data_IF_800389382013
#
_entry.id   IF_800389382013
#
_cell.length_a   1.000
_cell.length_b   1.000
_cell.length_c   1.000
_cell.angle_alpha   90.00
_cell.angle_beta   90.00
_cell.angle_gamma   90.00
#
_symmetry.space_group_name_H-M   'P 1'
#
loop_
_entity.id
_entity.type
_entity.pdbx_description
1 polymer ?
#
# COMPACT_ATOMS: atom_id res chain seq x y z
N UNK A 1 -1.01 23.05 -2.16
CA UNK A 1 0.65 22.31 -2.45
C UNK A 1 0.57 23.07 -3.21
N UNK A 2 2.59 23.78 -3.58
CA UNK A 2 2.72 24.40 -4.68
C UNK A 2 3.38 23.39 -5.11
N UNK A 3 2.57 23.14 -6.62
CA UNK A 3 3.37 22.36 -7.48
C UNK A 3 4.54 22.61 -8.09
N UNK A 4 4.85 23.94 -8.26
CA UNK A 4 6.35 24.03 -8.48
C UNK A 4 7.69 23.91 -7.47
N UNK A 5 6.89 23.68 -5.88
CA UNK A 5 8.24 23.08 -5.39
C UNK A 5 8.28 21.17 -5.17
N UNK A 6 7.49 20.71 -6.32
CA UNK A 6 7.70 19.30 -6.53
C UNK A 6 9.08 19.10 -7.49
N UNK A 7 9.42 17.96 -7.25
CA UNK A 7 10.64 17.65 -8.16
C UNK A 7 9.66 17.33 -9.25
N UNK A 8 10.94 17.57 -10.91
CA UNK A 8 10.28 17.20 -12.25
C UNK A 8 9.78 16.13 -11.87
N UNK A 9 10.21 14.73 -11.34
CA UNK A 9 8.81 13.68 -11.85
C UNK A 9 7.90 13.43 -10.67
N UNK A 10 7.41 14.19 -9.72
CA UNK A 10 6.66 14.71 -9.08
C UNK A 10 5.57 15.77 -9.74
N UNK A 11 5.58 16.22 -10.87
CA UNK A 11 5.04 17.14 -11.47
C UNK A 11 3.86 16.84 -12.17
N UNK A 12 4.25 15.37 -12.95
CA UNK A 12 2.84 15.50 -13.92
C UNK A 12 3.27 13.35 -13.40
N UNK A 13 1.97 12.31 -13.25
CA UNK A 13 2.27 11.26 -13.29
C UNK A 13 2.84 10.87 -15.03
N UNK A 14 3.19 11.34 -15.53
CA UNK A 14 4.01 10.78 -16.71
C UNK A 14 5.36 10.81 -16.65
N UNK A 15 5.97 11.96 -16.04
CA UNK A 15 7.24 12.23 -15.40
C UNK A 15 7.59 10.98 -14.35
N UNK A 16 6.82 10.65 -13.40
CA UNK A 16 6.76 9.77 -12.12
C UNK A 16 6.66 8.54 -13.26
N UNK A 17 6.45 8.04 -14.21
CA UNK A 17 6.15 6.74 -14.73
C UNK A 17 7.76 6.71 -15.26
N UNK A 18 8.50 8.24 -16.35
CA UNK A 18 9.30 7.87 -16.98
C UNK A 18 10.71 7.32 -15.82
N UNK A 19 10.55 8.48 -14.66
CA UNK A 19 11.36 8.39 -13.70
C UNK A 19 11.84 7.08 -13.04
N UNK A 20 10.28 6.18 -12.48
CA UNK A 20 10.37 4.82 -11.93
C UNK A 20 10.99 4.00 -13.30
N UNK A 21 10.84 4.08 -14.42
CA UNK A 21 11.08 3.06 -15.72
C UNK A 21 12.98 3.19 -15.26
N UNK A 22 13.27 4.65 -15.78
CA UNK A 22 14.63 4.71 -15.92
C UNK A 22 15.38 4.50 -14.84
N UNK A 23 14.89 4.84 -13.38
CA UNK A 23 15.43 4.16 -11.64
C UNK A 23 15.51 2.38 -11.92
N UNK A 24 14.87 1.91 -12.58
CA UNK A 24 14.71 0.44 -12.34
C UNK A 24 14.78 -0.28 -14.06
N UNK A 25 15.76 0.48 -14.72
CA UNK A 25 15.85 -0.06 -16.40
C UNK A 25 17.15 -1.30 -16.15
N UNK A 26 18.15 -1.07 -15.05
CA UNK A 26 19.35 -2.07 -15.23
C UNK A 26 18.84 -3.72 -14.30
N UNK A 27 17.67 -3.29 -13.76
CA UNK A 27 16.82 -4.66 -12.69
C UNK A 27 16.19 -5.62 -13.77
N UNK A 28 16.48 -6.66 -13.05
CA UNK A 28 16.00 -7.88 -13.87
C UNK A 28 14.04 -7.21 -13.40
N UNK A 29 12.72 -8.66 -13.69
CA UNK A 29 11.80 -8.16 -13.78
C UNK A 29 11.46 -8.88 -12.26
N UNK A 30 12.13 -9.62 -11.84
CA UNK A 30 12.06 -10.19 -10.04
C UNK A 30 12.43 -8.66 -9.41
N UNK A 31 14.14 -8.16 -9.57
CA UNK A 31 14.09 -7.17 -8.72
C UNK A 31 13.42 -6.34 -8.72
N UNK A 32 12.75 -5.84 -10.04
CA UNK A 32 11.74 -4.82 -10.19
C UNK A 32 10.22 -4.69 -9.57
N UNK A 33 9.94 -6.27 -9.42
CA UNK A 33 8.75 -6.71 -8.41
C UNK A 33 8.98 -6.35 -6.83
N UNK A 34 10.39 -6.79 -6.26
CA UNK A 34 10.59 -6.98 -5.02
C UNK A 34 10.92 -5.27 -4.63
N UNK A 35 11.33 -4.72 -5.24
CA UNK A 35 11.71 -3.13 -4.84
C UNK A 35 10.54 -2.54 -4.74
N UNK A 36 9.65 -2.94 -5.74
CA UNK A 36 7.96 -2.18 -6.29
C UNK A 36 7.25 -2.53 -4.45
N UNK A 37 7.00 -4.01 -4.32
CA UNK A 37 6.75 -4.27 -3.00
C UNK A 37 6.82 -3.81 -1.49
N UNK A 38 8.12 -3.46 -1.73
CA UNK A 38 8.91 -3.06 -1.00
C UNK A 38 8.78 -1.24 -0.64
N UNK A 39 8.79 -1.00 -1.90
CA UNK A 39 8.15 0.91 -1.77
C UNK A 39 6.75 0.47 -0.93
N UNK A 40 5.80 -0.23 -1.59
CA UNK A 40 4.43 -0.45 -1.38
C UNK A 40 4.22 -0.36 -0.14
N UNK A 41 5.09 -1.62 0.51
CA UNK A 41 5.43 -1.41 2.36
C UNK A 41 5.18 -0.16 2.91
N UNK A 42 6.24 0.54 2.42
CA UNK A 42 6.92 2.01 2.57
C UNK A 42 6.04 2.65 2.61
N UNK A 43 5.28 3.09 1.78
CA UNK A 43 3.98 3.80 1.33
C UNK A 43 2.55 3.55 2.15
N UNK A 44 2.41 2.24 2.69
CA UNK A 44 0.86 1.99 3.04
C UNK A 44 0.48 2.74 4.06
N UNK A 45 1.78 3.11 5.16
CA UNK A 45 1.16 3.87 6.24
C UNK A 45 0.52 5.20 6.09
N UNK A 46 0.78 5.81 4.84
CA UNK A 46 0.02 6.84 4.05
C UNK A 46 -0.99 6.47 3.20
N UNK A 47 -1.73 5.39 3.27
CA UNK A 47 -2.62 4.81 2.35
C UNK A 47 -4.11 4.87 3.68
N UNK A 48 -5.25 5.01 3.13
CA UNK A 48 -6.48 4.62 3.74
C UNK A 48 -6.66 3.56 4.82
N UNK A 49 -6.00 2.26 3.95
CA UNK A 49 -6.01 1.15 4.56
C UNK A 49 -5.24 0.96 5.89
N UNK A 50 -3.97 1.61 6.11
CA UNK A 50 -3.48 1.98 7.36
C UNK A 50 -4.37 1.86 8.49
N UNK A 51 -5.34 2.56 8.48
CA UNK A 51 -6.81 3.07 9.18
C UNK A 51 -7.32 1.42 9.78
N UNK A 52 -7.69 0.73 9.01
CA UNK A 52 -7.76 -1.14 9.33
C UNK A 52 -6.93 -1.82 9.37
N UNK A 53 -5.77 -1.66 8.76
CA UNK A 53 -4.88 -2.89 8.64
C UNK A 53 -3.38 -2.30 9.51
N UNK A 54 -2.79 -3.17 9.71
CA UNK A 54 -1.07 -2.82 10.39
C UNK A 54 0.07 -2.85 9.68
N UNK A 55 1.05 -2.36 9.84
CA UNK A 55 1.99 -2.44 8.72
C UNK A 55 2.01 -3.83 7.97
N UNK A 56 2.38 -3.71 6.56
CA UNK A 56 2.03 -5.03 6.08
C UNK A 56 3.55 -5.59 5.93
N UNK A 57 3.49 -7.44 6.19
CA UNK A 57 5.22 -8.14 5.88
C UNK A 57 5.18 -8.17 4.56
N UNK A 58 6.28 -8.35 4.00
CA UNK A 58 6.60 -9.06 2.77
C UNK A 58 6.84 -10.37 2.68
N UNK A 59 6.26 -11.53 1.83
CA UNK A 59 6.27 -12.52 1.65
C UNK A 59 7.62 -12.79 1.43
N UNK A 60 8.12 -13.99 2.36
CA UNK A 60 9.80 -14.34 2.71
C UNK A 60 9.56 -15.73 1.73
N UNK A 61 8.72 -15.63 0.78
CA UNK A 61 8.89 -17.06 -0.25
C UNK A 61 7.98 -17.03 -1.66
N UNK A 62 9.29 -16.24 -1.94
CA UNK A 62 8.52 -15.74 -3.54
C UNK A 62 7.94 -16.46 -4.39
N UNK A 63 8.72 -17.59 -4.30
CA UNK A 63 7.96 -18.66 -5.31
C UNK A 63 6.68 -19.67 -4.57
N UNK A 64 6.51 -20.24 -3.80
CA UNK A 64 5.86 -20.66 -2.56
C UNK A 64 4.49 -20.26 -2.22
N UNK A 65 4.13 -18.43 -2.39
CA UNK A 65 3.06 -17.68 -1.80
C UNK A 65 2.16 -17.60 -2.69
N UNK A 66 2.17 -18.25 -4.11
CA UNK A 66 1.26 -18.34 -5.20
C UNK A 66 0.95 -16.94 -5.58
N UNK A 67 1.79 -15.96 -5.85
CA UNK A 67 1.55 -14.71 -6.11
C UNK A 67 0.62 -13.54 -5.15
N UNK A 68 0.93 -14.08 -3.92
CA UNK A 68 0.95 -12.97 -2.38
C UNK A 68 2.05 -12.55 -2.23
N UNK A 69 2.29 -10.87 -2.42
CA UNK A 69 3.70 -10.01 -2.18
C UNK A 69 3.49 -9.80 -0.94
N UNK A 70 2.63 -9.21 -0.20
CA UNK A 70 1.72 -8.33 0.73
C UNK A 70 1.02 -9.35 1.76
N UNK A 71 1.28 -9.30 3.02
CA UNK A 71 0.46 -9.43 3.87
C UNK A 71 -0.11 -8.71 5.42
N UNK A 72 -0.98 -8.17 5.21
CA UNK A 72 -1.30 -7.51 7.03
C UNK A 72 -2.81 -8.22 8.04
N UNK A 73 -2.41 -8.01 9.03
CA UNK A 73 -3.09 -8.20 9.55
C UNK A 73 -4.50 -6.88 10.04
N UNK A 74 -5.57 -7.18 10.17
CA UNK A 74 -6.76 -6.35 10.59
C UNK A 74 -6.40 -5.62 12.20
N UNK A 75 -6.52 -4.73 12.33
CA UNK A 75 -5.59 -4.34 13.96
C UNK A 75 -6.82 -4.83 15.61
N UNK A 76 -7.89 -5.27 14.78
CA UNK A 76 -9.09 -5.23 15.32
C UNK A 76 -9.98 -6.80 15.20
N UNK A 77 -10.00 -7.24 14.23
CA UNK A 77 -10.88 -8.45 13.53
C UNK A 77 -9.49 -9.28 13.31
N UNK A 78 -9.79 -10.16 13.18
CA UNK A 78 -9.28 -11.84 12.77
C UNK A 78 -9.36 -12.26 11.82
N UNK A 79 -9.21 -10.67 10.82
CA UNK A 79 -8.91 -10.84 9.54
C UNK A 79 -7.49 -10.43 8.78
N UNK A 80 -7.62 -11.22 7.62
CA UNK A 80 -6.03 -10.66 6.90
C UNK A 80 -6.20 -10.02 5.63
N UNK A 81 -5.76 -8.99 5.26
CA UNK A 81 -5.59 -8.52 3.90
C UNK A 81 -4.40 -9.27 3.25
N UNK A 82 -4.63 -9.69 1.76
CA UNK A 82 -3.71 -9.99 1.12
C UNK A 82 -3.41 -9.38 -0.01
N UNK A 83 -2.49 -8.63 -0.60
CA UNK A 83 -1.62 -8.34 -1.54
C UNK A 83 -0.71 -8.57 -2.59
N UNK A 84 -1.03 -8.31 -3.99
CA UNK A 84 -0.38 -8.86 -4.78
C UNK A 84 0.47 -6.94 -5.25
N UNK A 85 1.85 -6.97 -5.36
CA UNK A 85 1.98 -6.03 -6.03
C UNK A 85 2.81 -5.91 -7.07
N UNK A 86 2.44 -5.60 -8.58
CA UNK A 86 2.76 -5.67 -9.60
C UNK A 86 2.77 -4.18 -10.28
N UNK A 87 4.26 -3.81 -10.69
CA UNK A 87 4.68 -2.73 -10.91
C UNK A 87 4.14 -2.09 -12.42
N UNK A 88 3.23 -2.76 -13.13
CA UNK A 88 2.96 -2.68 -14.35
C UNK A 88 1.65 -3.95 -14.92
N UNK A 89 0.88 -3.00 -15.02
CA UNK A 89 -0.71 -3.80 -15.41
C UNK A 89 -1.42 -3.08 -16.64
N UNK A 90 -1.02 -3.94 -17.73
CA UNK A 90 -1.53 -3.43 -19.24
C UNK A 90 -2.53 -4.13 -19.68
N UNK A 91 -2.58 -5.09 -18.85
CA UNK A 91 -3.88 -5.78 -19.69
C UNK A 91 -4.82 -6.39 -18.54
N UNK A 92 -6.56 -7.14 -19.15
CA UNK A 92 -7.34 -7.23 -18.28
C UNK A 92 -7.34 -8.66 -17.93
N UNK A 93 -6.26 -9.64 -18.57
CA UNK A 93 -6.34 -10.79 -18.34
C UNK A 93 -4.80 -10.89 -16.95
N UNK A 94 -4.05 -10.06 -17.12
CA UNK A 94 -3.37 -10.07 -15.95
C UNK A 94 -3.94 -9.91 -14.83
N UNK A 95 -5.05 -8.80 -14.65
CA UNK A 95 -5.88 -8.39 -13.27
C UNK A 95 -6.95 -10.12 -12.93
N UNK A 96 -7.29 -10.80 -14.24
CA UNK A 96 -7.57 -12.45 -13.77
C UNK A 96 -6.43 -13.12 -13.19
N UNK A 97 -5.42 -13.27 -13.58
CA UNK A 97 -4.26 -13.99 -13.14
C UNK A 97 -4.55 -13.56 -11.38
N UNK A 98 -4.12 -12.29 -11.22
CA UNK A 98 -3.96 -11.76 -10.00
C UNK A 98 -5.34 -12.35 -8.84
N UNK A 99 -6.86 -12.18 -8.99
CA UNK A 99 -8.08 -12.18 -9.07
C UNK A 99 -7.85 -14.15 -8.33
N UNK A 100 -7.70 -14.94 -9.65
CA UNK A 100 -7.66 -16.46 -9.26
C UNK A 100 -6.46 -16.84 -8.59
N UNK A 101 -5.65 -15.79 -8.57
CA UNK A 101 -4.68 -16.50 -7.29
C UNK A 101 -5.34 -15.75 -5.77
N UNK A 102 -5.81 -14.83 -5.45
CA UNK A 102 -6.39 -14.62 -4.47
C UNK A 102 -7.78 -15.27 -4.39
N UNK A 103 -8.30 -16.15 -5.11
CA UNK A 103 -9.34 -16.91 -5.29
C UNK A 103 -8.83 -18.55 -4.19
N UNK A 104 -7.60 -18.86 -5.04
CA UNK A 104 -6.80 -19.87 -4.15
C UNK A 104 -6.51 -19.47 -3.43
N UNK A 105 -6.10 -18.15 -2.84
CA UNK A 105 -6.01 -18.26 -1.09
C UNK A 105 -7.17 -18.69 0.21
N UNK A 106 -8.17 -18.19 -0.50
CA UNK A 106 -9.62 -17.78 -0.02
C UNK A 106 -10.20 -19.65 -0.08
N UNK A 107 -10.12 -20.18 -1.44
CA UNK A 107 -10.82 -21.63 -1.18
C UNK A 107 -9.88 -22.80 -0.09
N UNK A 108 -8.61 -22.31 0.40
CA UNK A 108 -7.50 -23.07 1.06
C UNK A 108 -7.75 -22.73 2.68
N UNK A 109 -7.97 -21.48 2.81
CA UNK A 109 -8.28 -20.95 3.89
C UNK A 109 -9.87 -21.34 4.62
N UNK A 110 -10.46 -21.70 4.02
CA UNK A 110 -11.67 -22.55 4.34
C UNK A 110 -11.94 -24.31 4.44
N UNK A 111 -10.66 -24.69 3.93
CA UNK A 111 -10.48 -25.78 4.12
C UNK A 111 -9.51 -26.44 5.12
N UNK A 112 -9.61 -26.18 6.31
CA UNK A 112 -8.73 -27.17 7.33
C UNK A 112 -9.12 -28.09 7.93
N UNK A 113 -8.00 -29.63 7.35
CA UNK A 113 -8.08 -31.05 7.92
C UNK A 113 -7.84 -30.88 9.40
N UNK A 114 -8.59 -31.17 9.95
CA UNK A 114 -8.82 -31.35 11.46
C UNK A 114 -7.82 -32.92 11.30
N UNK A 115 -6.97 -33.10 12.68
CA UNK A 115 -6.04 -34.48 12.95
C UNK A 115 -7.04 -35.73 13.17
N UNK A 116 -7.66 -36.01 12.35
CA UNK A 116 -9.12 -37.01 11.91
C UNK A 116 -9.78 -37.28 10.52
N UNK A 117 -8.84 -36.17 9.45
CA UNK A 117 -9.97 -36.63 8.33
C UNK A 117 -10.89 -36.07 8.43
N UNK A 118 -11.68 -34.78 9.02
CA UNK A 118 -12.73 -33.91 8.68
C UNK A 118 -12.46 -32.78 8.31
N UNK A 119 -13.09 -32.64 7.36
CA UNK A 119 -13.21 -31.32 6.70
C UNK A 119 -14.04 -30.27 7.46
N UNK A 120 -13.28 -29.06 8.46
CA UNK A 120 -13.95 -28.23 9.07
C UNK A 120 -13.99 -26.88 8.02
N UNK A 121 -14.93 -26.07 7.54
CA UNK A 121 -15.36 -25.34 7.00
C UNK A 121 -15.39 -24.45 7.27
N UNK A 122 -14.69 -23.24 8.00
CA UNK A 122 -14.13 -22.07 8.35
C UNK A 122 -14.88 -20.83 6.96
N UNK A 123 -16.56 -20.46 7.63
CA UNK A 123 -16.75 -19.41 6.43
C UNK A 123 -16.82 -17.97 7.52
N UNK A 124 -16.11 -18.00 8.48
CA UNK A 124 -16.57 -16.71 9.41
C UNK A 124 -15.43 -16.28 9.04
N UNK A 125 -13.67 -16.10 8.43
CA UNK A 125 -12.63 -15.37 8.19
C UNK A 125 -13.32 -14.68 6.60
N UNK A 126 -13.72 -13.83 6.31
CA UNK A 126 -13.70 -13.31 5.05
C UNK A 126 -12.28 -12.02 4.85
N UNK A 127 -11.21 -13.11 4.26
CA UNK A 127 -9.90 -11.96 3.59
C UNK A 127 -10.26 -10.97 3.12
N UNK A 128 -9.79 -9.52 3.21
CA UNK A 128 -9.86 -8.73 2.35
C UNK A 128 -8.23 -8.94 1.26
N UNK A 129 -8.54 -7.98 0.15
CA UNK A 129 -7.29 -8.48 -0.88
C UNK A 129 -7.14 -6.63 -1.20
N UNK A 130 -5.82 -7.10 -1.53
CA UNK A 130 -4.77 -5.96 -2.45
C UNK A 130 -4.37 -5.66 -3.36
N UNK A 131 -4.78 -5.09 -4.65
CA UNK A 131 -3.22 -4.72 -5.94
C UNK A 131 -3.28 -3.48 -5.72
N UNK A 132 -1.74 -3.71 -5.75
CA UNK A 132 -1.16 -2.05 -6.05
C UNK A 132 -0.34 -2.51 -7.66
N UNK A 133 -0.89 -1.17 -7.74
CA UNK A 133 0.50 -1.01 -9.67
C UNK A 133 0.86 0.67 -9.66
N UNK A 134 1.58 0.92 -10.16
CA UNK A 134 1.87 2.05 -11.03
C UNK A 134 0.93 2.44 -12.05
N UNK A 135 0.20 1.45 -12.29
CA UNK A 135 -0.73 1.43 -13.97
C UNK A 135 -2.04 2.00 -13.61
N UNK A 136 -2.44 2.95 -14.09
CA UNK A 136 -4.03 3.90 -14.12
C UNK A 136 -4.89 2.61 -14.62
N UNK A 137 -5.47 1.71 -13.38
CA UNK A 137 -6.53 1.04 -14.13
C UNK A 137 -7.75 1.05 -14.08
N UNK A 138 -8.76 2.20 -13.92
CA UNK A 138 -9.76 2.52 -14.73
C UNK A 138 -10.01 2.05 -16.07
N UNK A 139 -9.22 1.94 -17.03
CA UNK A 139 -9.82 1.71 -18.32
C UNK A 139 -9.59 -0.16 -18.67
N UNK A 140 -8.44 -0.44 -17.54
CA UNK A 140 -8.24 -2.26 -17.48
C UNK A 140 -9.36 -2.85 -16.55
N UNK A 141 -9.88 -2.20 -15.93
CA UNK A 141 -10.68 -2.69 -14.52
C UNK A 141 -11.94 -2.41 -15.65
N UNK A 142 -12.51 -1.52 -16.74
CA UNK A 142 -13.75 -1.34 -17.16
C UNK A 142 -13.97 -2.53 -18.36
N UNK A 143 -12.51 -3.06 -18.90
CA UNK A 143 -12.39 -4.12 -20.13
C UNK A 143 -12.80 -5.42 -19.29
N UNK A 144 -12.35 -5.51 -18.18
CA UNK A 144 -12.35 -6.61 -17.61
C UNK A 144 -13.99 -7.16 -17.14
N UNK A 145 -14.46 -6.03 -16.68
CA UNK A 145 -16.07 -6.13 -16.32
C UNK A 145 -16.83 -6.49 -17.32
N UNK A 146 -16.19 -5.99 -18.68
CA UNK A 146 -17.15 -6.28 -20.44
C UNK A 146 -16.43 -7.58 -20.78
N UNK A 147 -15.71 -8.51 -20.45
CA UNK A 147 -15.53 -9.96 -20.73
C UNK A 147 -15.50 -10.77 -19.83
N UNK A 148 -15.44 -11.84 -20.50
CA UNK A 148 -15.61 -13.01 -19.88
C UNK A 148 -14.57 -13.86 -19.26
N UNK A 149 -14.27 -13.71 -18.05
CA UNK A 149 -12.92 -14.41 -17.00
C UNK A 149 -13.57 -14.53 -16.07
N UNK A 150 -12.73 -15.83 -16.01
CA UNK A 150 -12.89 -17.14 -15.18
C UNK A 150 -12.62 -16.67 -13.67
N UNK A 151 -12.41 -15.80 -12.82
CA UNK A 151 -11.64 -15.29 -11.92
C UNK A 151 -13.26 -14.16 -11.81
N UNK A 152 -13.99 -13.49 -13.04
CA UNK A 152 -14.88 -12.83 -12.58
C UNK A 152 -16.40 -12.47 -11.68
N UNK A 153 -17.00 -13.94 -11.41
CA UNK A 153 -17.62 -13.67 -10.24
C UNK A 153 -17.15 -13.71 -9.02
N UNK A 154 -16.01 -13.87 -8.55
CA UNK A 154 -15.09 -13.40 -7.53
C UNK A 154 -14.65 -12.31 -7.61
N UNK A 155 -14.27 -11.85 -8.65
CA UNK A 155 -14.30 -10.26 -8.30
C UNK A 155 -15.42 -9.63 -8.22
N UNK A 156 -16.47 -9.43 -8.83
CA UNK A 156 -18.21 -8.79 -8.29
C UNK A 156 -18.59 -9.54 -6.93
N UNK A 157 -17.97 -10.34 -6.50
CA UNK A 157 -18.19 -10.62 -5.23
C UNK A 157 -17.19 -9.79 -4.04
N UNK A 158 -16.07 -10.11 -4.24
CA UNK A 158 -15.27 -8.72 -3.70
C UNK A 158 -15.57 -7.70 -3.86
N UNK A 159 -15.77 -7.00 -4.88
CA UNK A 159 -16.34 -5.70 -5.15
C UNK A 159 -17.38 -5.01 -3.92
N UNK A 160 -18.84 -6.11 -4.29
CA UNK A 160 -19.90 -5.70 -3.68
C UNK A 160 -19.87 -5.75 -2.20
N UNK A 161 -19.00 -6.50 -1.64
CA UNK A 161 -18.33 -6.40 -0.15
C UNK A 161 -17.66 -5.46 0.28
N UNK A 162 -16.85 -4.80 -0.66
CA UNK A 162 -16.13 -4.09 -0.64
C UNK A 162 -14.57 -4.50 -0.20
N UNK A 163 -14.51 -5.85 -0.18
CA UNK A 163 -13.41 -6.54 -0.07
C UNK A 163 -11.68 -6.95 -0.52
N UNK A 164 -11.83 -5.95 -2.10
CA UNK A 164 -10.90 -5.66 -2.45
C UNK A 164 -11.00 -4.17 -2.60
N UNK A 165 -9.44 -3.83 -2.67
CA UNK A 165 -8.94 -2.52 -2.22
C UNK A 165 -7.80 -2.37 -3.63
N UNK A 166 -7.79 -1.50 -3.92
CA UNK A 166 -6.78 -0.87 -5.53
C UNK A 166 -6.16 0.35 -4.93
N UNK A 167 -4.60 -0.11 -4.65
CA UNK A 167 -3.30 1.25 -4.73
C UNK A 167 -3.33 1.39 -6.44
N UNK A 168 -3.89 2.11 -7.46
CA UNK A 168 -3.36 2.00 -8.56
C UNK A 168 -2.52 3.03 -8.85
N UNK A 169 -2.30 3.44 -10.13
CA UNK A 169 -1.40 4.84 -10.44
C UNK A 169 -2.68 6.27 -10.18
N UNK A 170 -3.97 5.76 -9.93
CA UNK A 170 -4.44 7.00 -10.01
C UNK A 170 -4.33 8.02 -8.06
N UNK A 171 -3.91 6.67 -7.51
CA UNK A 171 -4.01 6.82 -6.07
C UNK A 171 -2.57 7.17 -5.61
N UNK A 172 -1.76 6.24 -6.08
CA UNK A 172 -0.47 6.24 -6.09
C UNK A 172 0.49 7.63 -5.84
N UNK A 173 0.35 8.52 -7.33
CA UNK A 173 0.87 9.31 -7.88
C UNK A 173 0.51 10.75 -6.97
N UNK A 174 -1.10 11.01 -6.19
CA UNK A 174 -0.66 12.27 -5.34
C UNK A 174 -0.79 11.64 -3.88
N UNK A 175 -0.51 10.35 -3.85
CA UNK A 175 -0.10 10.20 -2.49
C UNK A 175 1.30 10.31 -2.11
N UNK A 176 1.60 10.26 -3.29
CA UNK A 176 3.44 10.80 -3.60
C UNK A 176 3.82 11.88 -3.40
N UNK A 177 2.94 12.93 -4.25
CA UNK A 177 2.99 14.17 -4.08
C UNK A 177 2.77 15.00 -2.25
N UNK A 178 2.15 14.23 -1.78
CA UNK A 178 1.31 14.84 -0.70
C UNK A 178 2.77 14.21 0.64
N UNK A 179 3.09 13.32 0.40
CA UNK A 179 3.96 12.45 1.37
C UNK A 179 5.40 13.63 1.12
N UNK A 180 5.97 13.60 -0.34
CA UNK A 180 6.97 14.46 -0.60
C UNK A 180 7.12 15.82 -0.16
N UNK A 181 5.47 16.70 0.05
CA UNK A 181 4.90 17.81 0.25
C UNK A 181 5.22 17.20 2.15
N UNK A 182 4.92 16.45 2.84
CA UNK A 182 5.50 16.58 4.16
C UNK A 182 6.81 16.53 4.66
N UNK A 183 7.52 15.75 3.80
CA UNK A 183 8.83 16.18 4.17
C UNK A 183 9.85 16.99 4.06
N UNK A 184 8.81 17.99 2.95
CA UNK A 184 9.80 19.11 2.32
C UNK A 184 9.02 20.65 2.56
N UNK A 185 8.02 20.66 3.05
CA UNK A 185 7.62 21.76 3.72
C UNK A 185 7.59 21.73 5.49
N UNK A 186 8.14 22.60 5.86
CA UNK A 186 8.61 22.89 7.45
C UNK A 186 7.12 23.17 7.75
N UNK A 187 6.86 22.94 8.99
CA UNK A 187 5.18 22.93 9.49
C UNK A 187 5.52 24.34 9.83
N UNK A 188 4.52 25.04 9.41
CA UNK A 188 4.31 26.60 9.44
C UNK A 188 4.27 27.08 10.96
N UNK A 189 3.97 26.44 11.85
CA UNK A 189 4.14 26.81 13.34
C UNK A 189 4.88 25.19 13.94
N UNK A 190 5.59 25.36 14.81
CA UNK A 190 6.28 24.39 15.42
C UNK A 190 6.45 24.82 16.82
N UNK A 191 5.43 24.23 17.56
CA UNK A 191 5.51 24.67 19.41
C UNK A 191 6.10 23.37 19.83
N UNK A 192 7.73 23.86 20.93
CA UNK A 192 8.07 23.15 21.68
C UNK A 192 7.99 23.36 22.75
N UNK A 193 7.53 21.97 23.40
CA UNK A 193 7.03 22.44 25.08
C UNK A 193 8.39 21.66 25.81
N UNK A 194 9.07 22.69 26.11
CA UNK A 194 10.45 22.42 27.04
C UNK A 194 9.73 21.70 28.65
N UNK A 195 10.16 20.79 29.25
CA UNK A 195 9.91 20.59 30.75
C UNK A 195 10.75 21.77 31.65
N UNK A 196 11.50 22.40 31.37
CA UNK A 196 12.27 23.84 31.73
C UNK A 196 12.00 25.29 31.08
N UNK A 197 11.98 26.36 31.31
CA UNK A 197 12.17 27.91 30.48
C UNK A 197 12.81 27.51 29.86
N UNK A 198 12.33 27.67 28.84
CA UNK A 198 13.95 28.32 28.01
C UNK A 198 14.37 29.82 28.00
N UNK A 199 15.54 29.41 28.37
CA UNK A 199 17.09 30.28 28.43
C UNK A 199 16.71 31.11 27.09
N UNK A 200 17.10 32.20 26.53
CA UNK A 200 17.67 32.25 25.38
C UNK A 200 18.76 33.88 24.94
N UNK A 201 19.26 33.74 23.93
CA UNK A 201 20.20 34.54 23.98
C UNK A 201 20.26 35.10 22.44
N UNK A 202 19.68 36.46 22.21
CA UNK A 202 19.05 36.82 21.03
C UNK A 202 17.93 36.02 20.12
N UNK A 203 18.60 35.46 18.74
CA UNK A 203 18.04 34.30 18.36
C UNK A 203 18.55 32.72 18.82
N UNK A 204 18.72 32.72 19.77
CA UNK A 204 19.03 31.29 20.25
C UNK A 204 18.05 30.48 21.24
N UNK A 205 17.98 29.93 21.66
CA UNK A 205 17.50 29.46 22.88
C UNK A 205 17.26 27.98 23.70
N UNK A 206 17.53 27.91 24.90
CA UNK A 206 18.63 26.92 25.30
C UNK A 206 16.83 26.21 25.85
N UNK A 207 16.92 25.00 26.17
CA UNK A 207 15.79 24.49 27.06
C UNK A 207 16.00 22.84 26.90
N UNK A 208 15.72 21.96 28.12
CA UNK A 208 15.55 20.45 28.16
C UNK A 208 14.00 20.07 27.44
N UNK A 209 14.13 18.98 26.42
CA UNK A 209 13.07 18.86 25.81
C UNK A 209 13.28 17.12 25.99
N UNK A 210 12.03 16.75 26.40
CA UNK A 210 12.13 14.83 26.77
C UNK A 210 12.04 14.48 25.23
N UNK A 211 12.30 12.91 26.01
CA UNK A 211 12.71 12.30 24.59
C UNK A 211 11.15 12.19 23.56
N UNK A 212 10.34 11.93 24.61
CA UNK A 212 8.58 11.61 24.24
C UNK A 212 8.10 13.06 23.17
N UNK A 213 8.31 13.95 23.60
CA UNK A 213 7.68 15.08 22.93
C UNK A 213 8.76 15.14 21.63
N UNK A 214 10.11 15.39 21.45
CA UNK A 214 10.78 14.99 19.97
C UNK A 214 9.89 13.78 18.94
N UNK A 215 9.84 12.81 19.85
CA UNK A 215 9.18 11.44 19.02
C UNK A 215 7.74 11.71 18.80
N UNK A 216 6.72 13.12 19.38
CA UNK A 216 5.71 13.65 18.84
C UNK A 216 6.06 14.48 17.94
N UNK A 217 7.07 15.11 17.89
CA UNK A 217 7.21 16.15 16.59
C UNK A 217 6.74 15.80 15.21
N UNK A 218 5.91 15.07 15.08
CA UNK A 218 4.91 15.00 14.09
C UNK A 218 4.25 15.91 13.60
N UNK A 219 4.34 16.50 12.41
CA UNK A 219 3.99 17.34 12.13
C UNK A 219 2.73 17.25 12.22
N UNK A 220 1.50 18.00 13.31
CA UNK A 220 0.36 18.16 13.17
C UNK A 220 -0.20 19.65 12.33
N UNK A 221 -0.83 18.99 10.86
CA UNK A 221 -1.41 20.08 10.31
C UNK A 221 -2.85 20.03 10.95
N UNK A 222 -3.22 21.35 11.55
CA UNK A 222 -4.73 21.13 11.94
C UNK A 222 -5.33 22.14 10.45
#
# INVERSE_FOLDING_TARGET
MNLEMLPDYLKSYDALIQHFRAELDTYSNTEKGDRFAHFIQRLFPQTYLNEDFGQPELSTKKSRDRGIDLTAKHRIKDVLLHGQAKLWIDKSETIDSILSKFQDVTAKASSTITSGGQYVFDFSQQSHFLITTLSKLDGILKRYENREFASKSFYLTLKSEKRLHILDGNVIFPLLQKAYGKITEPPPKLTLVSETAFTHKDNVYFGVISSATIKNLVVVNK
#
